data_IF_339183930934
#
_entry.id   IF_339183930934
#
_cell.length_a   1.000
_cell.length_b   1.000
_cell.length_c   1.000
_cell.angle_alpha   90.00
_cell.angle_beta   90.00
_cell.angle_gamma   90.00
#
_symmetry.space_group_name_H-M   'P 1'
#
loop_
_entity.id
_entity.type
_entity.pdbx_description
1 polymer ?
#
# COMPACT_ATOMS: atom_id res chain seq x y z
N UNK A 1 -40.42 56.42 21.91
CA UNK A 1 -41.73 55.65 22.16
C UNK A 1 -42.73 56.05 21.12
N UNK A 2 -43.62 55.93 20.04
CA UNK A 2 -43.80 54.64 19.68
C UNK A 2 -43.27 54.14 18.42
N UNK A 3 -43.50 52.71 18.12
CA UNK A 3 -42.91 52.34 16.26
C UNK A 3 -44.16 51.42 16.26
N UNK A 4 -44.82 52.39 14.69
CA UNK A 4 -45.72 51.48 14.28
C UNK A 4 -45.76 52.00 12.87
N UNK A 5 -46.91 51.79 11.87
CA UNK A 5 -46.83 49.98 11.55
C UNK A 5 -46.41 50.10 10.17
N UNK A 6 -46.13 48.82 9.36
CA UNK A 6 -46.05 48.29 8.22
C UNK A 6 -47.58 47.97 7.61
N UNK A 7 -47.91 48.69 6.58
CA UNK A 7 -48.85 48.24 6.00
C UNK A 7 -48.67 47.53 4.48
N UNK A 8 -49.09 46.48 4.08
CA UNK A 8 -48.34 45.53 2.60
C UNK A 8 -49.47 45.85 1.48
N UNK A 9 -49.01 46.23 0.51
CA UNK A 9 -49.48 45.49 -0.90
C UNK A 9 -50.55 45.32 -1.52
N UNK A 10 -50.36 46.08 -2.44
CA UNK A 10 -50.83 45.64 -3.82
C UNK A 10 -50.58 45.81 -4.87
N UNK A 11 -50.63 44.73 -5.85
CA UNK A 11 -49.42 44.93 -6.92
C UNK A 11 -49.72 45.24 -8.45
N UNK A 12 -49.08 45.91 -9.06
CA UNK A 12 -49.40 46.68 -10.69
C UNK A 12 -47.56 45.42 -11.00
N UNK A 13 -47.60 44.51 -11.72
CA UNK A 13 -48.09 44.93 -13.73
C UNK A 13 -47.00 45.19 -14.40
N UNK A 14 -47.00 44.54 -15.63
CA UNK A 14 -45.63 44.70 -16.44
C UNK A 14 -43.92 44.85 -15.58
N UNK A 15 -43.75 43.30 -14.93
CA UNK A 15 -42.22 42.56 -15.08
C UNK A 15 -41.12 43.05 -15.82
N UNK A 16 -40.43 43.65 -15.35
CA UNK A 16 -39.22 43.45 -16.21
C UNK A 16 -38.24 42.19 -15.80
N UNK A 17 -38.74 41.05 -17.29
CA UNK A 17 -37.32 39.80 -17.24
C UNK A 17 -36.75 39.29 -18.63
N UNK A 18 -35.80 39.12 -18.84
CA UNK A 18 -35.49 38.67 -19.76
C UNK A 18 -33.73 38.49 -19.92
N UNK A 19 -33.12 37.32 -19.26
CA UNK A 19 -31.91 36.99 -19.87
C UNK A 19 -31.37 35.76 -20.71
N UNK A 20 -30.46 35.05 -20.89
CA UNK A 20 -29.88 34.10 -21.68
C UNK A 20 -30.03 34.74 -23.49
N UNK A 21 -29.20 34.44 -24.41
CA UNK A 21 -27.75 34.57 -24.32
C UNK A 21 -26.85 34.70 -25.63
N UNK A 22 -25.79 34.75 -26.09
CA UNK A 22 -24.99 34.58 -25.67
C UNK A 22 -23.42 34.90 -26.17
N UNK A 23 -21.90 34.92 -26.73
CA UNK A 23 -21.38 33.62 -26.63
C UNK A 23 -19.65 33.89 -26.17
N UNK A 24 -19.06 32.57 -26.73
CA UNK A 24 -17.47 32.52 -25.91
C UNK A 24 -16.54 32.98 -27.22
N UNK A 25 -15.29 33.84 -26.49
CA UNK A 25 -13.90 33.67 -27.00
C UNK A 25 -12.66 32.92 -26.11
N UNK A 26 -11.98 32.28 -26.23
CA UNK A 26 -10.82 31.94 -25.64
C UNK A 26 -9.83 33.18 -25.04
N UNK A 27 -9.13 32.90 -24.04
CA UNK A 27 -8.02 31.89 -24.10
C UNK A 27 -7.77 30.74 -23.03
N UNK A 28 -7.47 30.00 -22.37
CA UNK A 28 -7.25 29.34 -21.36
C UNK A 28 -5.61 28.88 -21.39
N UNK A 29 -5.09 29.50 -20.08
CA UNK A 29 -3.68 29.00 -19.87
C UNK A 29 -3.37 27.87 -19.41
N UNK A 30 -3.44 26.68 -20.05
CA UNK A 30 -3.22 25.42 -19.06
C UNK A 30 -1.71 25.59 -18.66
N UNK A 31 -1.03 26.06 -17.12
CA UNK A 31 -0.03 25.99 -16.53
C UNK A 31 -0.12 24.21 -16.93
N UNK A 32 0.13 23.77 -17.28
CA UNK A 32 1.32 22.36 -17.47
C UNK A 32 2.65 22.39 -16.89
N UNK A 33 2.78 22.81 -15.31
CA UNK A 33 3.80 22.70 -14.73
C UNK A 33 4.80 21.50 -15.18
N UNK A 34 5.80 20.95 -14.87
CA UNK A 34 6.62 19.50 -14.97
C UNK A 34 5.51 18.81 -13.80
N UNK A 35 5.28 17.47 -14.58
CA UNK A 35 4.97 16.59 -13.27
C UNK A 35 6.34 15.92 -12.91
N UNK A 36 7.25 16.43 -11.75
CA UNK A 36 8.06 15.94 -11.31
C UNK A 36 7.84 15.06 -10.52
N UNK A 37 8.20 13.23 -10.89
CA UNK A 37 7.94 12.04 -10.71
C UNK A 37 8.63 12.45 -9.44
N UNK A 38 7.53 12.41 -8.31
CA UNK A 38 8.23 12.11 -6.55
C UNK A 38 8.00 10.87 -6.70
N UNK A 39 9.66 10.19 -6.49
CA UNK A 39 10.14 9.21 -6.20
C UNK A 39 8.48 8.17 -5.06
N UNK A 40 8.21 7.57 -5.49
CA UNK A 40 7.46 7.10 -4.30
C UNK A 40 7.98 6.52 -3.40
N UNK A 41 8.25 6.91 -2.41
CA UNK A 41 8.81 7.13 -1.04
C UNK A 41 8.28 5.67 -0.69
N UNK A 42 8.41 4.42 0.09
CA UNK A 42 8.27 3.49 0.82
C UNK A 42 7.41 3.84 2.21
N UNK A 43 6.44 3.13 2.32
CA UNK A 43 5.83 3.51 3.69
C UNK A 43 5.92 2.91 4.93
N UNK A 44 5.94 4.15 5.94
CA UNK A 44 6.38 3.85 7.18
C UNK A 44 5.30 4.15 8.12
N UNK A 45 5.49 3.50 9.22
CA UNK A 45 4.14 2.79 10.60
C UNK A 45 5.32 3.17 11.75
N UNK A 46 3.89 3.32 12.50
CA UNK A 46 4.10 4.03 13.77
C UNK A 46 4.29 2.28 14.59
N UNK A 47 4.10 1.34 14.17
CA UNK A 47 4.20 0.28 15.16
C UNK A 47 4.54 -1.26 14.08
N UNK A 48 5.18 -1.63 14.64
CA UNK A 48 5.24 -3.12 13.69
C UNK A 48 4.13 -3.89 13.18
N UNK A 49 2.78 -3.70 14.16
CA UNK A 49 1.97 -4.83 14.14
C UNK A 49 0.70 -3.76 13.38
N UNK A 50 1.18 -2.20 12.83
CA UNK A 50 0.52 -1.43 11.73
C UNK A 50 0.97 -1.71 10.64
N UNK A 51 2.36 -1.92 10.42
CA UNK A 51 3.10 -2.56 9.34
C UNK A 51 2.52 -4.19 8.84
N UNK A 52 2.27 -5.16 9.86
CA UNK A 52 1.97 -6.26 9.09
C UNK A 52 0.45 -6.61 9.20
N UNK A 53 -0.21 -5.60 9.78
CA UNK A 53 -1.69 -5.60 9.32
C UNK A 53 -1.68 -4.82 7.80
N UNK A 54 -0.79 -3.90 7.36
CA UNK A 54 -0.85 -3.40 6.23
C UNK A 54 -0.60 -4.20 4.83
N UNK A 55 0.31 -5.24 5.44
CA UNK A 55 1.26 -6.09 4.50
C UNK A 55 -0.28 -7.58 4.39
N UNK A 56 -0.75 -7.99 5.42
CA UNK A 56 -1.79 -8.55 5.05
C UNK A 56 -3.21 -8.26 4.70
N UNK A 57 -3.59 -6.53 5.05
CA UNK A 57 -4.55 -6.17 3.97
C UNK A 57 -4.40 -6.30 2.79
N UNK A 58 -3.62 -6.09 2.28
CA UNK A 58 -2.67 -5.45 0.95
C UNK A 58 -2.82 -7.10 0.10
N UNK A 59 -2.19 -8.11 0.69
CA UNK A 59 -2.35 -9.57 -0.21
C UNK A 59 -3.66 -9.95 0.26
N UNK A 60 -5.07 -9.71 1.03
CA UNK A 60 -5.91 -10.48 0.74
C UNK A 60 -6.27 -9.43 -0.34
N UNK A 61 -6.36 -8.28 -0.69
CA UNK A 61 -6.66 -6.85 -1.78
C UNK A 61 -6.38 -7.45 -2.85
N UNK A 62 -5.61 -8.36 -2.72
CA UNK A 62 -4.53 -8.49 -4.05
C UNK A 62 -3.71 -7.32 -4.83
N UNK A 63 -3.78 -6.05 -3.82
CA UNK A 63 -3.42 -4.98 -4.24
C UNK A 63 -1.88 -4.30 -4.48
N UNK A 64 -1.48 -5.14 -5.58
CA UNK A 64 -0.16 -4.79 -6.03
C UNK A 64 0.91 -3.41 -5.30
N UNK A 65 -0.01 -2.40 -5.79
CA UNK A 65 0.24 -0.97 -5.49
C UNK A 65 0.72 -0.90 -4.04
N UNK A 66 -0.37 -1.19 -3.39
CA UNK A 66 -0.10 -1.74 -1.65
C UNK A 66 0.86 -2.14 -1.48
N UNK A 67 0.98 -3.25 -1.89
CA UNK A 67 2.81 -3.94 -1.83
C UNK A 67 3.64 -3.29 -2.30
N UNK A 68 3.46 -2.48 -3.24
CA UNK A 68 4.98 -1.94 -3.92
C UNK A 68 4.87 -0.27 -3.11
N UNK A 69 3.98 -0.12 -2.36
CA UNK A 69 4.56 1.20 -1.30
C UNK A 69 5.06 0.46 -0.01
N UNK A 70 4.24 -0.57 0.16
CA UNK A 70 4.95 -1.08 2.21
C UNK A 70 6.83 -1.33 1.65
N UNK A 71 6.89 -2.34 0.92
CA UNK A 71 8.22 -2.81 0.02
C UNK A 71 8.90 -1.52 -0.72
N UNK A 72 8.87 -0.63 -0.75
CA UNK A 72 9.54 0.63 -1.79
C UNK A 72 9.71 0.35 -3.14
N UNK A 73 10.49 0.92 -3.89
CA UNK A 73 10.92 1.27 -4.83
C UNK A 73 12.15 -0.01 -5.15
N UNK A 74 11.46 -0.49 -6.58
CA UNK A 74 12.28 -1.91 -6.91
C UNK A 74 12.00 -3.30 -5.98
N UNK A 75 11.26 -3.03 -4.87
CA UNK A 75 10.59 -3.87 -4.64
C UNK A 75 9.62 -5.22 -5.23
N UNK A 76 9.56 -4.88 -6.97
CA UNK A 76 8.58 -5.94 -7.68
C UNK A 76 9.35 -7.27 -8.02
N UNK A 77 10.78 -7.33 -7.81
CA UNK A 77 10.99 -8.25 -8.28
C UNK A 77 11.24 -9.52 -7.26
N UNK A 78 10.91 -9.02 -6.11
CA UNK A 78 10.73 -10.09 -4.58
C UNK A 78 9.58 -9.83 -4.02
N UNK A 79 8.25 -9.14 -4.90
CA UNK A 79 6.56 -9.53 -4.69
C UNK A 79 6.16 -10.18 -6.09
N UNK A 80 6.38 -9.98 -7.10
CA UNK A 80 5.97 -10.38 -8.32
C UNK A 80 7.17 -11.66 -9.30
N UNK A 81 7.03 -12.69 -9.03
CA UNK A 81 7.45 -13.99 -10.01
C UNK A 81 7.35 -13.41 -11.58
N UNK A 82 6.31 -12.84 -11.51
CA UNK A 82 6.13 -12.80 -13.60
C UNK A 82 5.26 -13.84 -13.85
N UNK A 83 4.79 -15.06 -13.19
CA UNK A 83 3.51 -16.15 -13.07
C UNK A 83 2.57 -15.61 -11.73
N UNK A 84 1.69 -15.14 -12.64
CA UNK A 84 0.57 -14.67 -11.57
C UNK A 84 -0.33 -15.81 -11.09
N UNK A 85 -0.22 -17.30 -11.44
CA UNK A 85 -0.50 -18.48 -10.82
C UNK A 85 0.44 -18.63 -9.83
N UNK A 86 2.17 -18.66 -10.18
CA UNK A 86 2.55 -19.16 -8.53
C UNK A 86 3.01 -17.66 -7.78
N UNK A 87 2.48 -16.50 -8.08
CA UNK A 87 2.35 -15.59 -7.00
C UNK A 87 0.82 -15.81 -6.56
N UNK A 88 -0.46 -15.96 -7.46
CA UNK A 88 -1.48 -16.24 -6.58
C UNK A 88 -1.41 -17.17 -5.22
N UNK A 89 -0.56 -18.27 -5.52
CA UNK A 89 -0.54 -19.54 -4.85
C UNK A 89 0.80 -19.24 -3.85
N UNK A 90 1.43 -18.04 -3.81
CA UNK A 90 2.29 -17.98 -2.94
C UNK A 90 1.51 -17.04 -1.79
N UNK A 91 0.90 -15.87 -2.57
CA UNK A 91 0.07 -15.19 -1.61
C UNK A 91 -1.07 -16.15 -0.83
N UNK A 92 -2.14 -17.29 -1.15
CA UNK A 92 -2.45 -17.75 -0.50
C UNK A 92 -2.23 -18.61 0.57
N UNK A 93 -0.46 -19.58 0.18
CA UNK A 93 -0.06 -19.68 1.17
C UNK A 93 0.76 -19.06 2.27
N UNK A 94 0.86 -17.83 2.17
CA UNK A 94 1.51 -16.43 3.00
C UNK A 94 0.03 -16.38 4.12
N UNK A 95 -1.34 -16.26 3.54
CA UNK A 95 -2.64 -15.89 4.10
C UNK A 95 -3.22 -17.40 4.95
N UNK A 96 -2.98 -18.25 4.29
CA UNK A 96 -3.35 -19.60 5.41
C UNK A 96 -2.02 -19.36 6.55
N UNK A 97 -1.21 -19.66 6.67
CA UNK A 97 -0.11 -19.83 7.11
C UNK A 97 -0.70 -18.87 8.27
N UNK A 98 -0.53 -17.36 7.91
CA UNK A 98 -0.74 -16.18 9.06
C UNK A 98 -2.14 -16.13 9.46
N UNK A 99 -2.77 -17.11 9.14
CA UNK A 99 -4.39 -17.31 9.34
C UNK A 99 -4.50 -18.57 10.71
N UNK A 100 -3.90 -19.55 10.50
CA UNK A 100 -3.33 -20.67 11.43
C UNK A 100 -2.61 -20.24 12.38
N UNK A 101 -1.80 -19.54 12.04
CA UNK A 101 -0.73 -18.59 13.68
C UNK A 101 0.01 -17.86 13.09
N UNK A 102 0.18 -16.66 13.88
CA UNK A 102 1.00 -15.60 13.90
C UNK A 102 2.03 -15.41 15.17
N UNK A 103 3.33 -15.23 15.25
CA UNK A 103 3.84 -14.07 16.44
C UNK A 103 4.67 -13.39 15.66
N UNK A 104 4.66 -11.56 16.20
CA UNK A 104 5.66 -10.85 15.63
C UNK A 104 6.49 -10.63 17.14
N UNK A 105 7.60 -11.01 17.06
CA UNK A 105 8.82 -11.41 17.86
C UNK A 105 9.38 -9.84 17.63
N UNK A 106 9.28 -9.00 18.53
CA UNK A 106 9.83 -7.13 18.68
C UNK A 106 10.98 -6.47 19.50
N UNK A 107 11.74 -6.12 19.02
CA UNK A 107 12.85 -6.08 19.69
C UNK A 107 12.81 -4.01 19.65
N UNK A 108 13.70 -3.78 20.34
CA UNK A 108 13.86 -2.03 19.92
C UNK A 108 13.83 -1.52 18.85
N UNK A 109 14.59 -2.07 18.02
CA UNK A 109 15.30 -1.69 16.38
C UNK A 109 14.32 -2.70 15.23
N UNK A 110 14.52 -3.94 15.71
CA UNK A 110 14.24 -4.78 14.64
C UNK A 110 13.19 -5.97 15.45
N UNK A 111 12.12 -6.05 14.18
CA UNK A 111 10.87 -6.83 14.71
C UNK A 111 10.51 -7.75 13.22
N UNK A 112 10.60 -9.60 14.18
CA UNK A 112 10.31 -10.70 12.91
C UNK A 112 8.92 -11.04 12.89
N UNK A 113 8.21 -11.36 11.61
CA UNK A 113 6.86 -11.91 11.60
C UNK A 113 7.09 -13.29 11.37
N UNK A 114 6.75 -14.58 12.36
CA UNK A 114 6.72 -15.64 12.44
C UNK A 114 5.15 -16.15 11.96
N UNK A 115 4.76 -17.44 10.83
CA UNK A 115 3.28 -17.74 10.83
C UNK A 115 3.40 -19.03 10.33
N UNK A 116 2.63 -19.62 10.40
CA UNK A 116 1.91 -21.54 10.53
C UNK A 116 2.03 -21.76 11.84
N UNK A 117 1.56 -23.22 11.76
CA UNK A 117 2.24 -23.72 12.88
C UNK A 117 3.35 -24.33 13.40
N UNK A 118 4.46 -24.17 12.31
CA UNK A 118 5.41 -24.16 12.38
C UNK A 118 6.39 -23.38 12.55
N UNK A 119 6.21 -22.09 13.02
CA UNK A 119 7.02 -20.72 13.33
C UNK A 119 7.48 -20.35 12.33
N UNK A 120 7.31 -20.82 10.80
CA UNK A 120 8.03 -20.40 9.67
C UNK A 120 8.38 -18.91 9.63
N UNK A 121 9.64 -18.72 9.62
CA UNK A 121 10.20 -17.19 9.32
C UNK A 121 10.03 -16.11 8.11
N UNK A 122 9.00 -15.34 8.33
CA UNK A 122 9.13 -14.37 7.12
C UNK A 122 10.23 -13.99 7.00
N UNK A 123 10.52 -13.68 5.43
CA UNK A 123 11.59 -13.40 4.66
C UNK A 123 11.83 -11.66 4.67
N UNK A 124 11.13 -11.01 5.08
CA UNK A 124 11.11 -9.36 4.90
C UNK A 124 11.17 -8.78 6.12
N UNK A 125 11.91 -8.85 7.39
CA UNK A 125 11.67 -8.36 8.68
C UNK A 125 11.51 -6.37 8.68
N UNK A 126 10.66 -6.50 9.45
CA UNK A 126 10.55 -4.67 9.65
C UNK A 126 12.19 -4.66 10.85
N UNK A 127 12.18 -2.97 10.54
CA UNK A 127 13.04 -2.17 10.97
C UNK A 127 12.81 -0.74 11.54
N UNK A 128 13.23 -0.51 12.36
CA UNK A 128 13.06 0.68 12.56
C UNK A 128 13.96 2.08 12.40
N UNK A 129 14.21 2.91 12.42
CA UNK A 129 14.43 4.24 11.75
C UNK A 129 13.93 5.29 12.07
N UNK A 130 14.98 6.69 12.91
CA UNK A 130 13.76 7.87 13.07
C UNK A 130 12.57 8.04 13.78
N UNK A 131 12.44 6.80 14.65
CA UNK A 131 10.90 6.19 15.31
C UNK A 131 10.28 5.38 14.23
N UNK A 132 10.36 5.74 13.31
CA UNK A 132 9.74 4.81 12.48
C UNK A 132 9.85 3.42 12.00
N UNK A 133 8.73 2.47 11.49
CA UNK A 133 9.00 1.19 11.04
C UNK A 133 8.86 0.89 9.92
N UNK A 134 9.76 0.21 8.64
CA UNK A 134 9.19 -0.20 7.82
C UNK A 134 10.06 -1.51 7.19
N UNK A 135 9.76 -2.06 6.35
CA UNK A 135 10.17 -3.80 6.03
C UNK A 135 11.34 -3.31 4.80
N UNK A 136 12.35 -4.36 5.53
CA UNK A 136 13.98 -3.96 4.94
C UNK A 136 13.98 -5.02 3.95
N UNK A 137 13.36 -4.34 3.01
CA UNK A 137 13.28 -5.00 1.46
C UNK A 137 14.53 -5.23 0.75
N UNK A 138 16.16 -4.84 1.37
CA UNK A 138 17.35 -5.31 1.10
C UNK A 138 17.81 -6.56 1.71
N UNK A 139 17.85 -6.79 3.06
CA UNK A 139 17.62 -8.28 4.00
C UNK A 139 16.67 -8.88 3.51
N UNK A 140 15.30 -8.60 3.17
CA UNK A 140 14.72 -9.57 2.54
C UNK A 140 14.92 -10.43 1.33
N UNK A 141 15.71 -9.66 0.55
CA UNK A 141 15.94 -9.75 -0.50
C UNK A 141 17.38 -10.96 -0.87
N UNK A 142 17.77 -10.28 0.42
CA UNK A 142 19.22 -11.70 0.42
C UNK A 142 19.26 -12.90 1.36
N UNK A 143 17.96 -12.94 2.28
CA UNK A 143 17.31 -14.29 2.76
C UNK A 143 16.35 -14.64 1.39
N UNK A 144 16.07 -14.38 0.55
CA UNK A 144 15.18 -15.37 -0.27
C UNK A 144 15.96 -15.60 -1.41
N UNK A 145 16.71 -14.88 -1.50
CA UNK A 145 18.25 -15.87 -2.77
C UNK A 145 19.03 -16.96 -1.43
N UNK A 146 19.01 -16.65 -0.58
CA UNK A 146 19.99 -17.76 0.44
C UNK A 146 19.29 -18.87 1.00
N UNK A 147 17.82 -18.53 0.68
CA UNK A 147 16.53 -19.94 0.66
C UNK A 147 16.45 -20.42 -0.71
N UNK A 148 17.02 -19.82 -1.42
CA UNK A 148 16.79 -20.82 -3.34
C UNK A 148 17.88 -20.96 -3.60
N UNK A 149 19.06 -20.58 -2.91
CA UNK A 149 20.73 -21.56 -2.77
C UNK A 149 20.08 -22.84 -2.23
N UNK A 150 20.14 -22.85 -0.33
CA UNK A 150 20.27 -23.94 0.53
C UNK A 150 18.55 -24.90 -0.14
N UNK A 151 17.53 -24.73 -0.85
CA UNK A 151 16.74 -25.38 -1.78
C UNK A 151 17.49 -26.45 -3.08
N UNK A 152 18.48 -25.56 -3.63
CA UNK A 152 19.09 -26.18 -4.72
C UNK A 152 20.17 -26.85 -4.12
N UNK A 153 20.91 -26.69 -3.16
CA UNK A 153 21.21 -27.82 -2.63
C UNK A 153 21.01 -28.70 -2.10
N UNK A 154 20.33 -29.25 -1.20
CA UNK A 154 19.30 -30.20 -0.63
C UNK A 154 18.94 -30.99 -1.88
N UNK A 155 18.34 -30.67 -2.98
CA UNK A 155 17.85 -31.11 -3.74
C UNK A 155 19.16 -31.47 -4.90
N UNK A 156 20.85 -31.19 -4.87
CA UNK A 156 21.67 -32.02 -5.37
C UNK A 156 22.37 -33.45 -4.59
N UNK A 157 21.91 -32.96 -3.20
CA UNK A 157 22.34 -33.90 -2.62
C UNK A 157 21.30 -35.23 -3.00
N UNK A 158 20.06 -34.70 -2.78
CA UNK A 158 18.89 -35.83 -2.61
C UNK A 158 19.13 -36.25 -4.27
N UNK A 159 19.89 -35.92 -5.37
CA UNK A 159 20.11 -36.69 -6.65
C UNK A 159 21.18 -37.48 -6.62
N UNK A 160 22.12 -37.09 -5.79
CA UNK A 160 23.56 -38.04 -5.62
C UNK A 160 23.53 -39.53 -4.74
N UNK A 161 22.19 -39.03 -4.03
CA UNK A 161 21.79 -40.44 -3.36
C UNK A 161 21.18 -41.59 -4.21
N UNK A 162 20.67 -41.07 -5.02
CA UNK A 162 19.82 -41.97 -5.70
C UNK A 162 20.22 -42.96 -6.85
#
# INVERSE_FOLDING_TARGET
MVLYINTKKKDSWFKRSGALLMAAAFIAVFISGPSQAEAAKQQTFASPEEAVNALVKALKSDDAKALEAIFGPGSRDLLFSGDPVADKATRERFLSRYGEKNRLEVTEAKANLNIGNDDWPFAVPLVKKEGLWYFDTKQGREEILARRIGTNELSTIQVCLA
#
